data_IF_447027760916
#
_entry.id   IF_447027760916
#
_cell.length_a   1.000
_cell.length_b   1.000
_cell.length_c   1.000
_cell.angle_alpha   90.00
_cell.angle_beta   90.00
_cell.angle_gamma   90.00
#
_symmetry.space_group_name_H-M   'P 1'
#
loop_
_entity.id
_entity.type
_entity.pdbx_description
1 polymer ?
#
# COMPACT_ATOMS: atom_id res chain seq x y z
N UNK A 1 -12.25 0.09 17.98
CA UNK A 1 -13.08 -0.64 16.71
C UNK A 1 -13.03 0.93 15.70
N UNK A 2 -13.28 0.35 14.96
CA UNK A 2 -13.38 0.82 13.11
C UNK A 2 -14.25 2.30 13.66
N UNK A 3 -13.59 2.96 13.43
CA UNK A 3 -14.48 4.24 12.92
C UNK A 3 -14.96 5.06 11.78
N UNK A 4 -15.97 5.25 11.11
CA UNK A 4 -15.86 5.80 10.13
C UNK A 4 -15.55 7.21 9.36
N UNK A 5 -14.68 7.42 9.12
CA UNK A 5 -14.09 8.82 8.55
C UNK A 5 -15.06 9.85 8.03
N UNK A 6 -14.97 8.84 6.67
CA UNK A 6 -16.04 9.42 5.37
C UNK A 6 -16.61 8.30 5.11
N UNK A 7 -17.68 8.87 4.69
CA UNK A 7 -18.88 7.60 3.68
C UNK A 7 -19.43 8.32 2.91
N UNK A 8 -19.51 7.98 1.21
CA UNK A 8 -20.21 8.49 0.55
C UNK A 8 -20.64 7.57 -0.87
N UNK A 9 -21.29 8.14 -1.64
CA UNK A 9 -21.61 6.82 -2.57
C UNK A 9 -20.51 5.64 -3.20
N UNK A 10 -19.02 6.29 -3.84
CA UNK A 10 -18.52 5.93 -4.19
C UNK A 10 -17.30 4.90 -3.64
N UNK A 11 -17.32 5.76 -2.04
CA UNK A 11 -15.86 5.63 -0.92
C UNK A 11 -16.68 5.48 0.19
N UNK A 12 -16.12 4.47 1.27
CA UNK A 12 -16.20 4.83 2.37
C UNK A 12 -14.62 4.57 3.08
N UNK A 13 -14.47 5.55 3.85
CA UNK A 13 -12.69 5.53 4.66
C UNK A 13 -13.24 5.15 6.30
N UNK A 14 -12.44 3.98 6.43
CA UNK A 14 -12.29 3.88 7.90
C UNK A 14 -11.44 4.21 8.57
N UNK A 15 -11.04 4.32 9.85
CA UNK A 15 -9.85 4.58 10.46
C UNK A 15 -10.01 4.04 12.30
N UNK A 16 -9.11 3.27 12.41
CA UNK A 16 -9.00 2.69 13.79
C UNK A 16 -7.82 2.92 14.81
N UNK A 17 -7.95 3.97 15.68
CA UNK A 17 -6.50 4.19 16.30
C UNK A 17 -6.61 3.18 17.33
N UNK A 18 -4.84 2.49 17.96
CA UNK A 18 -4.74 1.87 18.96
C UNK A 18 -3.95 2.12 20.00
N UNK A 19 -4.31 2.85 21.34
CA UNK A 19 -3.15 3.35 22.03
C UNK A 19 -3.25 2.16 23.17
N UNK A 20 -2.07 2.47 23.38
CA UNK A 20 -1.23 2.15 24.90
C UNK A 20 -0.95 3.36 25.73
N UNK A 21 -1.20 2.72 26.97
CA UNK A 21 -1.17 3.77 28.26
C UNK A 21 -1.38 5.23 27.75
N UNK A 22 -2.47 5.47 26.85
CA UNK A 22 -3.47 7.15 26.98
C UNK A 22 -2.09 7.28 25.32
N UNK A 23 -1.62 7.17 25.18
CA UNK A 23 -1.12 7.33 24.04
C UNK A 23 -1.10 6.69 22.64
N UNK A 24 -1.43 7.27 21.52
CA UNK A 24 -1.57 6.73 20.26
C UNK A 24 -0.27 6.10 19.72
N UNK A 25 -0.43 4.75 19.63
CA UNK A 25 0.70 3.87 19.38
C UNK A 25 0.67 3.57 17.67
N UNK A 26 -0.37 3.17 17.42
CA UNK A 26 -0.73 3.00 15.79
C UNK A 26 -2.06 3.58 15.68
N UNK A 27 -2.21 3.81 14.10
CA UNK A 27 -3.63 3.70 13.05
C UNK A 27 -3.65 2.93 12.40
N UNK A 28 -4.53 2.46 11.57
CA UNK A 28 -4.62 1.75 10.51
C UNK A 28 -5.93 2.52 9.47
N UNK A 29 -5.59 2.78 8.45
CA UNK A 29 -6.64 3.60 7.67
C UNK A 29 -7.22 1.95 6.96
N UNK A 30 -8.53 1.87 6.47
CA UNK A 30 -9.46 1.43 5.47
C UNK A 30 -9.98 2.07 4.72
N UNK A 31 -9.94 1.61 3.68
CA UNK A 31 -10.68 2.14 2.42
C UNK A 31 -11.60 0.93 1.94
N UNK A 32 -12.80 1.05 1.40
CA UNK A 32 -13.64 0.28 0.13
C UNK A 32 -14.43 1.11 -0.75
N UNK A 33 -14.20 0.93 -1.89
CA UNK A 33 -14.62 1.62 -3.14
C UNK A 33 -15.13 0.46 -4.39
N UNK A 34 -16.42 0.64 -5.16
CA UNK A 34 -16.43 0.37 -6.42
C UNK A 34 -15.71 0.85 -7.45
N UNK A 35 -14.94 0.12 -8.03
CA UNK A 35 -14.42 0.29 -9.28
C UNK A 35 -15.01 0.32 -10.83
N UNK A 36 -15.66 1.21 -11.46
CA UNK A 36 -16.03 0.65 -13.16
C UNK A 36 -14.73 0.46 -13.62
N UNK A 37 -14.20 -0.79 -13.68
CA UNK A 37 -13.19 -1.35 -14.47
C UNK A 37 -13.46 -2.91 -14.21
N UNK A 38 -13.14 -3.14 -15.83
CA UNK A 38 -12.41 -5.07 -14.70
C UNK A 38 -11.88 -4.89 -13.96
N UNK A 39 -11.94 -6.23 -13.02
CA UNK A 39 -10.60 -6.44 -11.83
C UNK A 39 -9.18 -6.64 -12.68
N UNK A 40 -8.86 -7.27 -14.13
CA UNK A 40 -7.26 -6.78 -14.01
C UNK A 40 -6.85 -5.65 -14.20
N UNK A 41 -7.41 -4.34 -14.42
CA UNK A 41 -7.00 -3.21 -14.72
C UNK A 41 -6.52 -2.78 -13.41
N UNK A 42 -7.40 -2.88 -12.57
CA UNK A 42 -6.82 -1.76 -11.20
C UNK A 42 -5.76 -2.93 -10.35
N UNK A 43 -5.65 -4.19 -10.42
CA UNK A 43 -4.61 -5.14 -10.32
C UNK A 43 -3.17 -4.65 -11.22
N UNK A 44 -3.36 -4.35 -12.46
CA UNK A 44 -2.11 -3.87 -13.57
C UNK A 44 -1.38 -2.51 -12.92
N UNK A 45 -2.55 -2.11 -12.44
CA UNK A 45 -2.13 -0.45 -12.43
C UNK A 45 -1.60 -0.46 -10.71
N UNK A 46 -1.93 -1.56 -9.64
CA UNK A 46 -1.19 -1.62 -8.66
C UNK A 46 -0.20 -2.99 -8.57
N UNK A 47 0.54 -3.39 -9.36
CA UNK A 47 1.43 -4.60 -9.70
C UNK A 47 2.43 -3.58 -10.50
N UNK A 48 2.21 -2.45 -11.03
CA UNK A 48 3.09 -2.14 -11.84
C UNK A 48 3.60 -0.66 -11.07
N UNK A 49 4.80 -0.86 -10.41
CA UNK A 49 5.36 0.29 -9.59
C UNK A 49 6.02 1.57 -10.23
N UNK A 50 5.85 1.47 -11.69
CA UNK A 50 6.17 2.86 -12.64
C UNK A 50 4.90 3.42 -12.16
N UNK A 51 3.82 3.30 -12.27
CA UNK A 51 2.50 3.38 -12.59
C UNK A 51 2.01 4.24 -10.90
N UNK A 52 2.74 3.60 -9.85
CA UNK A 52 2.55 3.84 -8.70
C UNK A 52 2.18 6.30 -8.34
N UNK A 53 3.66 6.44 -9.25
CA UNK A 53 3.79 8.26 -9.29
C UNK A 53 2.85 8.21 -9.92
N UNK A 54 1.88 7.94 -10.64
CA UNK A 54 1.09 8.79 -11.21
C UNK A 54 -0.26 8.98 -10.95
N UNK A 55 -0.28 8.15 -9.55
CA UNK A 55 -1.59 8.25 -8.68
C UNK A 55 -1.64 8.32 -7.64
N UNK A 56 -0.78 8.29 -6.76
CA UNK A 56 -0.10 8.88 -5.77
C UNK A 56 0.86 10.75 -5.74
N UNK A 57 -0.10 11.41 -5.41
CA UNK A 57 0.25 13.02 -5.45
C UNK A 57 1.51 13.46 -4.57
N UNK A 58 1.83 12.49 -3.25
CA UNK A 58 2.90 12.47 -2.24
C UNK A 58 4.33 11.52 -2.79
N UNK A 59 4.20 10.71 -3.69
CA UNK A 59 4.88 10.22 -4.13
C UNK A 59 5.88 10.91 -5.45
N UNK A 60 7.17 10.90 -4.98
CA UNK A 60 8.10 11.45 -5.33
C UNK A 60 9.16 10.82 -6.43
N UNK A 61 9.58 9.43 -6.21
CA UNK A 61 10.27 8.47 -6.35
C UNK A 61 9.43 6.66 -6.19
N UNK A 62 9.89 6.20 -7.48
CA UNK A 62 9.55 4.62 -6.65
C UNK A 62 10.41 4.13 -7.73
N UNK A 63 11.81 3.29 -6.72
CA UNK A 63 12.61 2.43 -7.27
C UNK A 63 12.55 1.31 -6.86
N UNK A 64 12.75 0.12 -8.25
CA UNK A 64 12.32 -1.25 -7.86
C UNK A 64 13.81 -1.42 -7.23
N UNK A 65 13.95 -2.22 -6.39
CA UNK A 65 15.01 -2.72 -5.76
C UNK A 65 15.64 -3.87 -6.13
N UNK A 66 14.30 -4.94 -6.20
CA UNK A 66 14.44 -6.36 -6.15
C UNK A 66 13.00 -7.00 -6.74
N UNK A 67 13.21 -7.62 -7.70
CA UNK A 67 12.05 -8.24 -8.46
C UNK A 67 12.26 -9.70 -8.27
N UNK A 68 11.47 -10.57 -7.72
CA UNK A 68 11.25 -12.13 -7.56
C UNK A 68 10.26 -12.17 -8.44
N UNK A 69 9.10 -11.54 -8.68
CA UNK A 69 7.93 -11.82 -9.52
C UNK A 69 7.31 -10.53 -9.60
N UNK A 70 6.17 -10.41 -10.89
CA UNK A 70 5.49 -9.59 -11.09
C UNK A 70 4.68 -9.68 -10.24
N UNK A 71 4.29 -10.32 -8.76
CA UNK A 71 3.75 -10.13 -8.19
C UNK A 71 4.32 -10.18 -6.91
N UNK A 72 5.91 -9.95 -6.81
CA UNK A 72 6.89 -10.30 -5.76
C UNK A 72 7.51 -9.43 -5.51
N UNK A 73 7.78 -8.14 -5.61
CA UNK A 73 8.38 -6.94 -5.68
C UNK A 73 8.96 -6.52 -3.97
N UNK A 74 10.12 -6.36 -3.87
CA UNK A 74 11.13 -5.03 -2.66
C UNK A 74 11.40 -4.04 -3.60
N UNK A 75 10.72 -2.69 -3.47
CA UNK A 75 10.45 -1.09 -3.32
C UNK A 75 10.50 -0.25 -2.58
N UNK A 76 11.53 1.23 -2.94
CA UNK A 76 11.43 2.06 -2.27
C UNK A 76 10.49 2.88 -2.29
N UNK A 77 10.01 3.90 -1.95
CA UNK A 77 9.07 4.62 -1.86
C UNK A 77 9.69 6.24 -1.78
N UNK A 78 9.47 7.20 -1.83
CA UNK A 78 10.18 8.54 -1.68
C UNK A 78 9.00 9.72 -1.36
N UNK A 79 8.72 9.74 -0.47
CA UNK A 79 7.58 10.89 -0.25
C UNK A 79 8.03 12.35 0.39
N UNK A 80 7.78 13.26 -0.26
CA UNK A 80 7.29 14.46 -0.47
C UNK A 80 6.56 15.10 0.42
N UNK A 81 6.52 15.40 1.87
CA UNK A 81 5.40 15.65 2.47
C UNK A 81 5.48 17.53 2.80
N UNK A 82 4.47 18.29 2.74
CA UNK A 82 4.08 19.72 2.94
C UNK A 82 4.81 19.94 4.60
N UNK A 83 5.12 21.28 4.13
CA UNK A 83 5.79 22.04 5.28
C UNK A 83 4.83 21.89 6.45
N UNK A 84 5.36 21.65 7.71
CA UNK A 84 6.47 21.70 8.13
C UNK A 84 6.93 20.31 8.73
N UNK A 85 6.09 19.00 7.87
CA UNK A 85 6.68 17.86 8.15
C UNK A 85 7.95 17.48 7.10
N UNK A 86 8.49 16.92 8.02
CA UNK A 86 9.85 16.17 7.47
C UNK A 86 9.58 14.67 6.00
N UNK A 87 9.97 15.35 4.89
CA UNK A 87 10.13 13.76 4.18
C UNK A 87 10.13 12.56 4.68
N UNK A 88 9.54 11.56 4.00
CA UNK A 88 9.32 10.54 3.95
C UNK A 88 9.92 9.25 3.16
N UNK A 89 10.85 8.12 3.60
CA UNK A 89 10.88 7.42 2.79
C UNK A 89 9.92 5.81 3.52
N UNK A 90 10.15 4.74 2.50
CA UNK A 90 9.31 3.51 2.57
C UNK A 90 10.34 2.32 1.98
N UNK A 91 10.71 1.45 2.69
CA UNK A 91 11.34 -0.02 1.54
C UNK A 91 10.16 -0.76 2.59
N UNK A 92 9.49 -1.58 1.20
CA UNK A 92 8.52 -2.35 1.61
C UNK A 92 8.44 -3.53 0.41
N UNK A 93 8.36 -4.75 1.23
CA UNK A 93 8.31 -5.67 0.37
C UNK A 93 6.38 -5.92 0.22
N UNK A 94 5.86 -5.94 -1.16
CA UNK A 94 5.08 -6.21 -1.81
C UNK A 94 4.58 -8.21 -2.32
N UNK A 95 3.57 -8.79 -2.03
CA UNK A 95 3.26 -10.26 -2.10
C UNK A 95 1.66 -9.99 -2.34
N UNK A 96 1.53 -10.44 -4.01
CA UNK A 96 0.41 -10.65 -4.72
C UNK A 96 -0.05 -12.11 -4.82
N UNK A 97 -1.49 -12.58 -3.98
CA UNK A 97 -2.23 -13.31 -4.44
C UNK A 97 -3.27 -13.97 -4.97
N UNK A 98 -3.62 -14.43 -5.64
CA UNK A 98 -4.60 -15.06 -6.34
C UNK A 98 -5.76 -16.11 -5.46
N UNK A 99 -7.05 -16.00 -5.60
CA UNK A 99 -7.73 -16.53 -4.91
C UNK A 99 -8.72 -16.93 -5.86
N UNK A 100 -9.03 -18.13 -6.38
CA UNK A 100 -9.57 -18.51 -8.01
C UNK A 100 -11.01 -18.64 -7.20
N UNK A 101 -11.15 -19.41 -6.00
CA UNK A 101 -12.99 -19.60 -5.89
C UNK A 101 -14.22 -18.22 -5.59
N UNK A 102 -13.24 -17.00 -4.79
CA UNK A 102 -13.61 -15.74 -4.74
C UNK A 102 -13.63 -15.56 -5.66
N UNK A 103 -12.92 -15.40 -6.98
CA UNK A 103 -12.22 -14.21 -8.10
C UNK A 103 -12.18 -13.11 -7.45
N UNK A 104 -11.08 -13.42 -6.53
CA UNK A 104 -10.00 -12.21 -6.46
C UNK A 104 -8.69 -11.90 -6.32
N UNK A 105 -8.06 -10.83 -6.05
CA UNK A 105 -6.83 -10.72 -5.66
C UNK A 105 -6.66 -10.27 -4.65
N UNK A 106 -5.09 -10.39 -3.83
CA UNK A 106 -5.03 -9.49 -2.66
C UNK A 106 -3.22 -9.24 -2.70
N UNK A 107 -3.37 -8.35 -2.12
CA UNK A 107 -1.50 -7.23 -2.10
C UNK A 107 -1.22 -7.00 -0.96
N UNK A 108 -0.21 -8.04 -0.31
CA UNK A 108 0.40 -7.61 1.36
C UNK A 108 1.63 -6.83 1.08
N UNK A 109 1.51 -6.01 1.48
CA UNK A 109 2.80 -4.82 2.32
C UNK A 109 3.23 -5.13 3.21
N UNK A 110 4.55 -5.35 4.03
CA UNK A 110 4.98 -4.96 4.81
C UNK A 110 6.66 -4.07 5.14
N UNK A 111 7.00 -2.99 5.74
CA UNK A 111 8.09 -2.93 5.52
C UNK A 111 9.39 -4.29 5.95
N UNK A 112 10.14 -3.77 4.97
CA UNK A 112 11.39 -4.87 5.24
C UNK A 112 12.48 -3.90 6.02
N UNK A 113 13.10 -4.74 7.29
CA UNK A 113 14.08 -3.90 8.08
C UNK A 113 15.23 -4.71 8.28
N UNK A 114 15.15 -5.58 7.08
CA UNK A 114 16.39 -6.77 7.50
C UNK A 114 17.86 -6.66 7.02
N UNK A 115 17.71 -5.24 6.28
CA UNK A 115 18.65 -4.57 5.61
C UNK A 115 19.35 -5.47 4.06
N UNK A 116 18.17 -6.43 3.80
CA UNK A 116 18.69 -7.40 2.56
C UNK A 116 17.52 -8.24 2.47
N UNK A 117 17.08 -8.09 1.27
CA UNK A 117 15.83 -9.30 0.52
C UNK A 117 16.57 -10.04 -0.29
N UNK A 118 16.40 -11.40 -0.19
CA UNK A 118 16.76 -12.23 -1.52
C UNK A 118 18.24 -12.49 -1.79
N UNK A 119 19.41 -11.59 -0.22
CA UNK A 119 20.57 -10.84 -0.87
C UNK A 119 20.90 -9.96 -1.56
N UNK A 120 19.90 -9.29 -1.23
CA UNK A 120 19.79 -7.96 -2.45
C UNK A 120 19.70 -6.77 -1.08
N UNK A 121 21.04 -6.51 -0.74
CA UNK A 121 21.01 -5.21 -0.18
C UNK A 121 20.53 -3.76 -0.38
N UNK A 122 20.28 -3.24 0.54
CA UNK A 122 19.46 -2.13 0.09
C UNK A 122 20.11 -0.76 1.43
N UNK A 123 20.17 0.58 0.90
CA UNK A 123 20.67 1.56 1.99
C UNK A 123 19.90 1.47 3.10
N UNK A 124 21.05 1.92 3.99
CA UNK A 124 20.11 1.80 5.30
C UNK A 124 19.85 3.33 4.98
N UNK A 125 18.97 3.95 6.24
CA UNK A 125 18.20 5.03 6.41
C UNK A 125 18.83 6.43 5.87
N UNK A 126 18.27 6.92 4.64
CA UNK A 126 18.92 8.51 4.26
C UNK A 126 18.39 9.50 5.37
N UNK A 127 19.52 10.39 6.02
CA UNK A 127 19.67 11.09 6.98
C UNK A 127 18.54 12.20 6.95
N UNK A 128 18.33 12.37 5.54
CA UNK A 128 17.14 14.09 5.40
C UNK A 128 15.77 13.36 5.25
N UNK A 129 15.36 12.20 5.51
CA UNK A 129 14.43 11.73 4.71
C UNK A 129 13.81 10.37 6.94
N UNK A 130 12.40 10.96 7.03
CA UNK A 130 12.20 9.66 8.03
C UNK A 130 11.63 8.24 7.67
N UNK A 131 12.52 7.54 7.78
CA UNK A 131 11.90 6.23 7.13
C UNK A 131 10.19 5.73 7.96
N UNK A 132 9.67 5.30 7.32
CA UNK A 132 7.98 5.00 7.35
C UNK A 132 8.43 3.46 8.38
N UNK A 133 7.36 3.31 8.92
CA UNK A 133 7.39 2.07 9.57
C UNK A 133 5.42 0.99 9.07
N UNK A 134 5.16 0.30 8.12
CA UNK A 134 4.19 -0.06 7.33
C UNK A 134 4.42 -1.72 8.56
N UNK A 135 3.83 -1.89 9.43
CA UNK A 135 3.37 -3.05 9.88
C UNK A 135 3.14 -3.98 9.38
N UNK A 136 1.69 -4.08 8.80
CA UNK A 136 0.56 -4.46 7.48
C UNK A 136 0.43 -4.13 6.83
N UNK A 137 0.04 -3.90 5.55
CA UNK A 137 -0.62 -2.69 4.51
C UNK A 137 -1.37 -4.26 4.15
N UNK A 138 -2.66 -4.51 3.49
CA UNK A 138 -3.62 -5.20 2.83
C UNK A 138 -4.43 -4.45 1.98
N UNK A 139 -4.46 -4.98 0.67
CA UNK A 139 -5.46 -4.62 -0.45
C UNK A 139 -5.42 -5.76 -0.79
N UNK A 140 -6.99 -5.90 -1.16
CA UNK A 140 -8.39 -7.20 -1.84
C UNK A 140 -8.89 -6.12 -2.67
N UNK A 141 -9.09 -7.31 -4.18
CA UNK A 141 -9.66 -6.80 -4.78
C UNK A 141 -10.42 -8.16 -5.31
N UNK A 142 -11.70 -7.81 -5.64
CA UNK A 142 -12.64 -8.85 -5.97
C UNK A 142 -13.63 -8.67 -7.30
N UNK A 143 -13.58 -9.68 -8.22
CA UNK A 143 -14.46 -9.74 -9.00
C UNK A 143 -16.14 -9.15 -8.96
N UNK A 144 -17.15 -8.36 -9.43
CA UNK A 144 -18.34 -8.40 -9.66
C UNK A 144 -19.39 -8.59 -10.75
N UNK A 145 -18.06 -7.84 -11.77
CA UNK A 145 -18.70 -8.07 -13.28
C UNK A 145 -17.67 -7.96 -14.27
N UNK A 146 -17.92 -7.89 -15.58
CA UNK A 146 -17.12 -7.70 -16.32
C UNK A 146 -16.11 -6.10 -16.66
N UNK A 147 -17.08 -5.15 -15.48
CA UNK A 147 -16.99 -4.10 -15.57
C UNK A 147 -16.66 -3.28 -14.54
N UNK A 148 -16.80 -4.15 -13.71
CA UNK A 148 -17.03 -3.47 -12.10
C UNK A 148 -16.17 -4.59 -11.22
N UNK A 149 -15.34 -3.77 -10.22
CA UNK A 149 -14.75 -4.79 -9.17
C UNK A 149 -15.09 -3.97 -7.57
N UNK A 150 -14.71 -5.05 -6.61
CA UNK A 150 -15.06 -3.96 -5.33
C UNK A 150 -13.19 -3.97 -5.04
N UNK A 151 -13.17 -3.06 -4.75
CA UNK A 151 -11.58 -2.32 -4.16
C UNK A 151 -11.77 -2.18 -2.74
N UNK A 152 -10.65 -3.12 -1.55
CA UNK A 152 -10.48 -2.74 -0.01
C UNK A 152 -9.20 -2.55 0.10
N UNK A 153 -8.86 -1.83 1.24
CA UNK A 153 -7.32 -1.52 1.49
C UNK A 153 -7.51 -1.48 3.27
N UNK A 154 -6.33 -1.81 3.86
CA UNK A 154 -6.72 -2.08 5.22
C UNK A 154 -5.33 -1.45 5.84
#
# INVERSE_FOLDING_TARGET
GWKVYSKSKSMNIYLKENYTDGKLDSFLFGGECIINAPLLNPCCVMAEHELLQNWIPMLKSVDLLHEQSPLKKLIHLKIDLFLPFKNRDLVTEGTGFLFEEEKAVAFIMKSDYSGSFFGTEFEEICEKRVRMNLKDGFMYMEYIDENTCKFKVV
#
